data_IF_781242559669
#
_entry.id   IF_781242559669
#
_cell.length_a   1.000
_cell.length_b   1.000
_cell.length_c   1.000
_cell.angle_alpha   90.00
_cell.angle_beta   90.00
_cell.angle_gamma   90.00
#
_symmetry.space_group_name_H-M   'P 1'
#
loop_
_entity.id
_entity.type
_entity.pdbx_description
1 polymer ?
#
# COMPACT_ATOMS: atom_id res chain seq x y z
N UNK A 1 -7.30 16.15 -16.44
CA UNK A 1 -5.91 15.36 -17.38
C UNK A 1 -6.06 14.24 -15.90
N UNK A 2 -5.26 12.73 -16.13
CA UNK A 2 -5.24 11.48 -15.55
C UNK A 2 -4.48 11.62 -14.62
N UNK A 3 -5.12 10.75 -13.41
CA UNK A 3 -4.03 10.36 -12.26
C UNK A 3 -3.20 9.64 -12.15
N UNK A 4 -1.82 9.57 -12.23
CA UNK A 4 -0.66 8.56 -12.27
C UNK A 4 -0.85 8.37 -10.73
N UNK A 5 -0.44 7.00 -10.22
CA UNK A 5 0.48 6.80 -9.61
C UNK A 5 1.79 6.95 -8.74
N UNK A 6 2.15 7.35 -7.77
CA UNK A 6 3.93 7.86 -7.75
C UNK A 6 4.04 6.78 -6.45
N UNK A 7 5.03 6.01 -6.05
CA UNK A 7 5.87 5.90 -4.86
C UNK A 7 6.99 6.62 -4.42
N UNK A 8 6.91 6.42 -3.00
CA UNK A 8 8.26 7.15 -2.56
C UNK A 8 8.10 5.49 -1.29
N UNK A 9 9.74 5.36 -1.17
CA UNK A 9 10.40 4.23 -0.14
C UNK A 9 10.29 4.95 1.03
N UNK A 10 10.35 4.92 2.06
CA UNK A 10 10.91 5.52 3.48
C UNK A 10 11.62 4.52 4.01
N UNK A 11 13.00 5.11 3.52
CA UNK A 11 14.24 4.27 4.28
C UNK A 11 14.25 3.90 5.38
N UNK A 12 13.67 4.67 6.34
CA UNK A 12 13.64 5.15 7.90
C UNK A 12 12.74 3.60 8.22
N UNK A 13 11.39 3.49 7.80
CA UNK A 13 10.55 3.15 8.14
C UNK A 13 10.38 1.33 7.85
N UNK A 14 11.21 1.22 6.66
CA UNK A 14 11.25 0.54 5.45
C UNK A 14 9.53 0.25 4.86
N UNK A 15 8.76 1.61 4.92
CA UNK A 15 7.39 1.77 4.37
C UNK A 15 7.80 1.93 2.62
N UNK A 16 6.40 1.61 1.88
CA UNK A 16 6.08 2.60 0.64
C UNK A 16 4.83 3.10 0.93
N UNK A 17 4.96 4.18 0.07
CA UNK A 17 3.77 5.08 0.19
C UNK A 17 3.64 5.28 -1.15
N UNK A 18 2.19 5.35 -1.75
CA UNK A 18 1.45 5.26 -3.02
C UNK A 18 1.05 6.87 -2.98
N UNK A 19 0.59 7.79 -3.67
CA UNK A 19 -0.11 8.87 -4.17
C UNK A 19 -0.16 9.33 -5.60
N UNK A 20 -1.61 9.48 -6.14
CA UNK A 20 -2.09 9.80 -7.28
C UNK A 20 -1.64 11.02 -7.55
N UNK A 21 -1.22 11.50 -8.86
CA UNK A 21 -1.13 13.08 -8.90
C UNK A 21 -1.13 13.17 -10.56
N UNK A 22 -1.27 14.17 -11.31
CA UNK A 22 -0.79 14.63 -12.47
C UNK A 22 0.20 14.47 -13.52
N UNK A 23 1.45 15.22 -12.01
CA UNK A 23 2.90 15.13 -12.16
C UNK A 23 3.78 14.03 -11.04
N UNK A 24 4.86 14.47 -11.42
CA UNK A 24 5.61 13.44 -10.44
C UNK A 24 6.15 14.66 -9.48
N UNK A 25 6.00 15.79 -9.69
CA UNK A 25 6.45 16.71 -8.40
C UNK A 25 5.10 17.31 -7.84
N UNK A 26 4.33 17.17 -8.42
CA UNK A 26 2.78 17.09 -7.73
C UNK A 26 2.49 15.73 -6.39
N UNK A 27 3.01 14.62 -7.06
CA UNK A 27 2.43 13.25 -6.26
C UNK A 27 4.05 13.63 -4.85
N UNK A 28 5.30 13.88 -5.10
CA UNK A 28 5.90 14.20 -4.33
C UNK A 28 6.22 15.35 -3.39
N UNK A 29 5.14 16.60 -3.47
CA UNK A 29 4.69 17.72 -2.59
C UNK A 29 3.81 17.02 -1.87
N UNK A 30 2.45 15.97 -2.31
CA UNK A 30 1.66 15.74 -1.02
C UNK A 30 2.40 14.68 -0.21
N UNK A 31 3.24 13.67 -0.77
CA UNK A 31 3.96 12.97 0.20
C UNK A 31 5.02 13.56 0.80
N UNK A 32 5.70 14.95 0.67
CA UNK A 32 6.41 15.29 1.73
C UNK A 32 5.71 16.07 2.36
N UNK A 33 4.54 16.77 2.54
CA UNK A 33 3.42 17.24 3.00
C UNK A 33 3.29 16.54 4.37
N UNK A 34 2.71 15.21 3.70
CA UNK A 34 2.01 14.02 4.34
C UNK A 34 2.93 13.40 5.76
N UNK A 35 4.17 13.15 5.37
CA UNK A 35 5.08 12.25 6.11
C UNK A 35 6.30 13.55 6.43
N UNK A 36 5.72 14.80 6.80
CA UNK A 36 7.11 15.69 7.46
C UNK A 36 8.30 16.05 6.76
N UNK A 37 8.25 15.60 5.23
CA UNK A 37 9.97 15.54 4.62
C UNK A 37 10.26 16.62 3.74
N UNK A 38 11.45 16.44 3.84
CA UNK A 38 11.64 18.01 2.73
C UNK A 38 11.57 17.19 1.46
N UNK A 39 10.77 18.17 0.30
CA UNK A 39 10.73 17.96 -1.23
C UNK A 39 11.71 17.90 -1.51
N UNK A 40 12.93 18.59 -1.57
CA UNK A 40 14.20 18.65 -2.25
C UNK A 40 14.78 16.64 -1.79
N UNK A 41 14.66 16.01 -0.57
CA UNK A 41 15.42 14.82 0.08
C UNK A 41 14.08 13.35 -0.79
N UNK A 42 13.42 13.79 -1.03
CA UNK A 42 12.35 12.56 -1.41
C UNK A 42 12.86 12.22 -2.70
N UNK A 43 12.57 10.98 -3.55
CA UNK A 43 12.68 10.57 -4.34
C UNK A 43 11.19 9.67 -4.80
N UNK A 44 10.44 10.39 -5.89
CA UNK A 44 8.99 9.21 -6.41
C UNK A 44 9.56 8.67 -7.82
N UNK A 45 8.98 7.26 -7.87
CA UNK A 45 9.26 6.71 -9.00
C UNK A 45 8.11 6.34 -9.35
N UNK A 46 7.71 5.81 -10.60
CA UNK A 46 6.04 5.56 -11.09
C UNK A 46 5.88 3.97 -10.79
N UNK A 47 4.67 3.66 -10.49
CA UNK A 47 3.83 2.73 -10.78
C UNK A 47 2.80 2.32 -11.71
N UNK A 48 2.71 1.82 -13.05
CA UNK A 48 1.68 2.37 -13.98
C UNK A 48 0.47 1.21 -13.35
N UNK A 49 1.27 0.24 -13.19
CA UNK A 49 -0.48 -0.80 -12.85
C UNK A 49 -1.01 -0.07 -11.32
N UNK A 50 -0.84 1.11 -11.25
CA UNK A 50 -1.33 1.19 -9.95
C UNK A 50 -2.63 2.67 -10.54
N UNK A 51 -2.37 2.89 -11.79
CA UNK A 51 -3.15 4.08 -11.97
C UNK A 51 -4.73 3.70 -12.33
N UNK A 52 -5.15 2.91 -12.31
CA UNK A 52 -6.70 2.23 -12.60
C UNK A 52 -7.15 2.59 -11.32
N UNK A 53 -6.86 2.74 -9.76
CA UNK A 53 -7.38 2.91 -8.43
C UNK A 53 -7.17 3.96 -8.31
N UNK A 54 -6.58 5.55 -9.66
CA UNK A 54 -6.71 6.98 -8.92
C UNK A 54 -7.96 7.29 -8.58
N UNK A 55 -9.02 7.57 -8.98
CA UNK A 55 -10.10 7.54 -8.67
C UNK A 55 -10.89 7.01 -7.27
N UNK A 56 -10.79 6.12 -7.02
CA UNK A 56 -10.99 5.84 -5.74
C UNK A 56 -9.88 5.75 -3.99
N UNK A 57 -8.73 5.83 -4.81
CA UNK A 57 -7.77 5.77 -3.87
C UNK A 57 -7.37 4.80 -3.09
N UNK A 58 -7.79 3.57 -3.77
CA UNK A 58 -7.84 2.30 -2.53
C UNK A 58 -7.42 1.03 -3.51
N UNK A 59 -6.48 0.64 -3.33
CA UNK A 59 -5.82 -0.77 -4.08
C UNK A 59 -6.25 -1.75 -3.58
N UNK A 60 -7.04 -2.59 -3.87
CA UNK A 60 -7.36 -3.89 -3.21
C UNK A 60 -5.83 -5.02 -2.85
N UNK A 61 -5.88 -5.08 -1.55
CA UNK A 61 -4.86 -5.73 -0.77
C UNK A 61 -4.21 -7.20 -1.67
N UNK A 62 -5.33 -8.08 -2.80
CA UNK A 62 -4.93 -8.93 -3.59
C UNK A 62 -3.83 -8.38 -4.50
N UNK A 63 -3.92 -7.31 -4.87
CA UNK A 63 -3.81 -6.56 -6.21
C UNK A 63 -1.88 -6.39 -5.19
N UNK A 64 -1.82 -4.73 -4.24
CA UNK A 64 -0.77 -5.16 -3.97
C UNK A 64 0.15 -5.90 -3.56
N UNK A 65 -0.65 -7.13 -2.83
CA UNK A 65 0.13 -8.27 -2.41
C UNK A 65 1.53 -9.01 -4.21
N UNK A 66 0.39 -8.80 -5.09
CA UNK A 66 0.85 -9.61 -6.26
C UNK A 66 1.69 -8.87 -7.11
N UNK A 67 1.83 -7.69 -6.53
CA UNK A 67 2.79 -6.73 -7.06
C UNK A 67 4.07 -6.57 -6.14
N UNK A 68 3.94 -7.69 -5.33
CA UNK A 68 4.96 -7.30 -3.86
C UNK A 68 4.95 -6.69 -3.11
N UNK A 69 4.08 -6.15 -3.06
CA UNK A 69 3.82 -5.55 -1.41
C UNK A 69 3.46 -6.28 -0.42
N UNK A 70 3.90 -5.88 0.80
CA UNK A 70 3.46 -6.50 1.94
C UNK A 70 2.45 -5.49 2.91
N UNK A 71 2.01 -6.28 3.80
CA UNK A 71 0.49 -5.41 4.28
C UNK A 71 1.10 -6.19 5.45
N UNK A 72 -0.05 -5.36 6.75
CA UNK A 72 -0.47 -5.32 7.69
C UNK A 72 -1.60 -6.46 7.99
N UNK A 73 -1.31 -7.37 9.28
CA UNK A 73 -2.35 -8.38 9.53
C UNK A 73 -3.55 -7.59 10.25
N UNK A 74 -4.44 -7.49 9.63
CA UNK A 74 -5.72 -6.34 10.31
C UNK A 74 -5.54 -6.56 11.91
N UNK A 75 -5.43 -8.28 12.45
CA UNK A 75 -5.76 -8.32 13.36
C UNK A 75 -4.64 -8.35 14.73
N UNK A 76 -3.29 -8.19 14.23
CA UNK A 76 -1.93 -8.78 14.97
C UNK A 76 -1.07 -7.62 14.92
N UNK A 77 -1.07 -7.01 13.72
CA UNK A 77 0.06 -6.05 13.05
C UNK A 77 0.76 -6.51 12.40
N UNK A 78 1.38 -8.00 12.51
CA UNK A 78 2.51 -8.69 11.60
C UNK A 78 2.68 -8.38 10.40
N UNK A 79 3.50 -8.24 9.41
CA UNK A 79 3.66 -8.43 7.90
C UNK A 79 3.58 -9.37 7.16
N UNK A 80 2.63 -9.26 6.51
CA UNK A 80 2.19 -10.43 5.67
C UNK A 80 2.81 -10.05 4.10
N UNK A 81 3.34 -11.22 3.49
CA UNK A 81 3.45 -11.27 2.00
C UNK A 81 2.29 -12.25 1.22
N UNK A 82 2.49 -12.20 -0.36
CA UNK A 82 1.32 -13.09 -1.31
C UNK A 82 1.43 -14.54 -0.69
N UNK A 83 2.61 -14.88 -0.67
CA UNK A 83 2.36 -16.04 0.28
C UNK A 83 2.23 -16.39 1.35
N UNK A 84 1.91 -15.56 2.36
CA UNK A 84 1.64 -15.52 3.84
C UNK A 84 0.37 -14.71 4.49
N UNK A 85 -0.27 -14.10 3.70
CA UNK A 85 -1.44 -13.28 3.39
C UNK A 85 -2.76 -14.23 2.98
N UNK A 86 -3.82 -14.36 4.26
CA UNK A 86 -4.93 -14.64 4.06
C UNK A 86 -6.04 -13.22 3.79
N UNK A 87 -6.70 -13.17 2.53
CA UNK A 87 -7.48 -11.59 1.74
C UNK A 87 -8.59 -12.32 2.85
N UNK A 88 -9.15 -11.42 3.23
CA UNK A 88 -10.45 -11.36 3.63
C UNK A 88 -11.50 -10.86 2.72
N UNK A 89 -10.99 -9.18 2.93
CA UNK A 89 -12.06 -8.34 1.97
C UNK A 89 -11.03 -7.49 0.62
N UNK A 90 -11.67 -6.50 0.78
CA UNK A 90 -10.81 -5.68 -0.42
C UNK A 90 -9.43 -4.73 -0.28
N UNK A 91 -8.94 -4.52 1.70
CA UNK A 91 -8.27 -4.24 2.64
C UNK A 91 -7.96 -4.80 3.84
N UNK A 92 -8.87 -5.89 3.93
CA UNK A 92 -8.29 -6.95 4.92
C UNK A 92 -7.89 -7.79 5.01
N UNK A 93 -6.34 -7.70 5.43
CA UNK A 93 -5.49 -9.17 5.24
C UNK A 93 -5.20 -9.68 7.04
N UNK A 94 -5.15 -11.36 7.07
CA UNK A 94 -4.40 -11.56 8.17
C UNK A 94 -3.40 -12.54 7.57
N UNK A 95 -2.42 -12.82 8.63
CA UNK A 95 -1.39 -13.23 8.87
C UNK A 95 -2.01 -15.11 8.81
N UNK A 96 -1.34 -16.19 8.81
CA UNK A 96 -1.41 -17.80 8.83
C UNK A 96 -2.28 -17.71 10.13
N UNK A 97 -0.99 -17.37 11.19
CA UNK A 97 -1.90 -17.64 12.34
C UNK A 97 -3.19 -17.09 12.90
N UNK A 98 -3.71 -16.03 12.53
CA UNK A 98 -4.73 -15.36 12.84
C UNK A 98 -6.12 -16.27 11.95
N UNK A 99 -5.35 -15.99 10.59
CA UNK A 99 -6.45 -16.48 9.77
C UNK A 99 -6.91 -18.31 10.34
N UNK A 100 -6.11 -18.90 11.25
CA UNK A 100 -6.54 -20.16 11.96
C UNK A 100 -7.59 -19.92 12.55
N UNK A 101 -7.39 -18.80 13.72
CA UNK A 101 -8.61 -18.66 14.81
C UNK A 101 -9.97 -17.97 14.06
N UNK A 102 -9.82 -17.00 12.98
CA UNK A 102 -10.68 -16.73 12.46
C UNK A 102 -12.02 -17.90 11.74
N UNK A 103 -11.17 -18.75 11.14
CA UNK A 103 -12.26 -20.00 10.95
C UNK A 103 -12.65 -20.71 11.69
N UNK A 104 -12.54 -20.46 13.22
CA UNK A 104 -13.07 -21.38 13.95
C UNK A 104 -14.62 -20.47 14.60
N UNK A 105 -14.74 -19.26 14.65
CA UNK A 105 -15.63 -18.60 15.40
C UNK A 105 -16.74 -18.27 13.78
N UNK A 106 -16.56 -18.45 12.48
CA UNK A 106 -17.27 -17.69 11.86
C UNK A 106 -18.22 -19.29 10.70
N UNK A 107 -18.69 -20.20 12.12
CA UNK A 107 -19.65 -20.71 11.79
C UNK A 107 -21.04 -20.57 12.89
#
# INVERSE_FOLDING_TARGET
>A
MKLKAYVWDDEYSGESHIAWATTPGKAKALLASEHDREFTEMRVYRVPWADKYGDNKIIPAKELLSHGWWLYCSNCGTRVYDDTATVLDEVEVLCDECAKGYNEVGK
#
